data_IF_622878825748
#
_entry.id   IF_622878825748
#
_cell.length_a   1.000
_cell.length_b   1.000
_cell.length_c   1.000
_cell.angle_alpha   90.00
_cell.angle_beta   90.00
_cell.angle_gamma   90.00
#
_symmetry.space_group_name_H-M   'P 1'
#
loop_
_entity.id
_entity.type
_entity.pdbx_description
1 polymer ?
#
# COMPACT_ATOMS: atom_id res chain seq x y z
N UNK A 1 -7.68 -7.42 43.78
CA UNK A 1 -8.38 -7.29 42.74
C UNK A 1 -8.43 -5.96 42.45
N UNK A 2 -8.48 -5.02 41.26
CA UNK A 2 -8.77 -4.22 41.25
C UNK A 2 -7.80 -2.61 40.86
N UNK A 3 -7.49 -3.83 39.68
CA UNK A 3 -6.18 -2.47 38.72
C UNK A 3 -6.90 -3.07 37.04
N UNK A 4 -7.52 -4.14 36.91
CA UNK A 4 -8.00 -4.16 35.02
C UNK A 4 -9.65 -4.02 35.09
N UNK A 5 -9.44 -2.61 34.70
CA UNK A 5 -11.19 -2.23 34.02
C UNK A 5 -11.06 -0.59 33.52
N UNK A 6 -9.82 -0.24 33.02
CA UNK A 6 -9.71 0.76 31.85
C UNK A 6 -8.90 0.89 31.08
N UNK A 7 -8.59 -0.38 30.62
CA UNK A 7 -7.51 0.02 29.34
C UNK A 7 -8.97 -1.16 27.79
N UNK A 8 -9.93 -1.69 28.52
CA UNK A 8 -10.69 -2.13 27.76
C UNK A 8 -11.91 -1.70 27.03
N UNK A 9 -11.76 -0.85 26.61
CA UNK A 9 -12.39 1.07 25.75
C UNK A 9 -11.23 1.36 24.47
N UNK A 10 -10.52 0.78 24.19
CA UNK A 10 -9.67 1.04 22.73
C UNK A 10 -9.40 0.26 21.98
N UNK A 11 -10.10 -0.74 21.75
CA UNK A 11 -10.46 -1.85 20.91
C UNK A 11 -11.48 -1.08 19.51
N UNK A 12 -12.21 -0.07 20.05
CA UNK A 12 -12.64 1.04 19.13
C UNK A 12 -11.71 1.57 18.40
N UNK A 13 -10.67 1.58 18.54
CA UNK A 13 -9.22 2.58 17.92
C UNK A 13 -8.93 2.24 16.79
N UNK A 14 -9.25 0.57 16.25
CA UNK A 14 -8.14 0.23 15.11
C UNK A 14 -9.46 0.23 14.27
N UNK A 15 -10.60 0.24 14.58
CA UNK A 15 -12.09 0.90 13.36
C UNK A 15 -12.07 2.26 12.77
N UNK A 16 -11.51 3.41 13.51
CA UNK A 16 -10.91 4.80 13.00
C UNK A 16 -10.79 4.53 11.78
N UNK A 17 -9.69 3.71 11.52
CA UNK A 17 -8.66 4.11 10.34
C UNK A 17 -9.18 4.12 8.77
N UNK A 18 -10.28 3.23 8.66
CA UNK A 18 -11.29 2.58 7.12
C UNK A 18 -12.44 4.31 7.51
N UNK A 19 -12.40 5.02 8.06
CA UNK A 19 -13.84 5.49 7.94
C UNK A 19 -13.14 7.10 7.86
N UNK A 20 -11.76 7.24 8.25
CA UNK A 20 -11.53 9.12 8.47
C UNK A 20 -10.78 9.15 7.09
N UNK A 21 -10.74 8.12 5.78
CA UNK A 21 -10.33 8.63 4.59
C UNK A 21 -11.46 8.26 3.65
N UNK A 22 -12.95 8.52 4.09
CA UNK A 22 -14.15 8.64 3.07
C UNK A 22 -14.51 10.07 3.26
N UNK A 23 -14.06 10.88 3.51
CA UNK A 23 -14.27 12.70 3.93
C UNK A 23 -12.87 13.33 3.82
N UNK A 24 -13.26 13.44 2.16
CA UNK A 24 -12.09 14.37 1.40
C UNK A 24 -12.45 14.60 -0.22
N UNK A 25 -13.26 15.99 -0.66
CA UNK A 25 -13.52 15.54 -1.93
C UNK A 25 -12.61 15.22 -2.74
N UNK A 26 -13.04 14.54 -3.78
CA UNK A 26 -12.44 14.81 -5.03
C UNK A 26 -12.13 15.45 -5.73
N UNK A 27 -11.86 16.96 -5.23
CA UNK A 27 -11.26 17.82 -5.72
C UNK A 27 -10.11 17.36 -6.93
N UNK A 28 -10.17 17.59 -8.31
CA UNK A 28 -8.80 17.35 -8.56
C UNK A 28 -8.10 18.31 -8.85
N UNK A 29 -7.18 18.01 -7.33
CA UNK A 29 -5.61 18.74 -7.47
C UNK A 29 -4.71 18.51 -8.12
N UNK A 30 -4.80 19.47 -9.41
CA UNK A 30 -4.12 19.56 -10.46
C UNK A 30 -3.05 20.33 -9.67
N UNK A 31 -2.08 19.59 -9.27
CA UNK A 31 -0.40 19.92 -8.45
C UNK A 31 -0.18 20.96 -9.82
N UNK A 32 0.23 21.92 -9.31
CA UNK A 32 1.28 22.85 -10.08
C UNK A 32 3.01 22.84 -9.96
N UNK A 33 3.38 21.83 -10.96
CA UNK A 33 4.48 21.44 -10.73
C UNK A 33 5.42 22.26 -11.79
N UNK A 34 6.64 22.98 -11.06
CA UNK A 34 7.58 23.54 -12.79
C UNK A 34 7.58 23.03 -13.31
N UNK A 35 7.58 23.45 -14.50
CA UNK A 35 7.92 23.20 -16.08
C UNK A 35 9.21 22.74 -16.29
N UNK A 36 10.17 23.04 -15.38
CA UNK A 36 11.55 22.40 -14.97
C UNK A 36 11.58 20.99 -14.67
N UNK A 37 10.92 20.94 -13.87
CA UNK A 37 10.94 19.26 -13.47
C UNK A 37 10.18 18.20 -14.20
N UNK A 38 9.24 18.49 -15.67
CA UNK A 38 9.34 17.90 -16.35
C UNK A 38 10.00 17.69 -17.77
N UNK A 39 11.21 18.43 -17.53
CA UNK A 39 12.27 19.03 -18.60
C UNK A 39 12.91 17.31 -18.95
N UNK A 40 13.07 16.25 -17.83
CA UNK A 40 14.00 15.27 -18.23
C UNK A 40 12.64 14.57 -19.17
N UNK A 41 11.43 14.83 -18.70
CA UNK A 41 10.39 13.73 -19.35
C UNK A 41 10.29 14.51 -21.52
N UNK A 42 10.09 15.91 -20.85
CA UNK A 42 10.25 16.36 -22.69
C UNK A 42 11.50 16.06 -23.42
N UNK A 43 12.81 15.92 -23.21
CA UNK A 43 13.75 15.47 -23.55
C UNK A 43 13.68 13.76 -24.04
N UNK A 44 13.10 12.49 -23.13
CA UNK A 44 12.67 11.75 -23.85
C UNK A 44 11.41 11.93 -24.95
N UNK A 45 11.29 12.65 -24.94
CA UNK A 45 9.88 12.36 -26.25
C UNK A 45 11.28 13.02 -27.55
N UNK A 46 11.72 13.62 -27.29
CA UNK A 46 12.39 14.84 -28.39
C UNK A 46 13.77 13.59 -28.97
N UNK A 47 14.32 13.11 -27.72
CA UNK A 47 14.69 11.73 -28.36
C UNK A 47 14.25 10.25 -28.91
N UNK A 48 13.07 10.80 -29.26
CA UNK A 48 12.01 9.65 -29.45
C UNK A 48 11.82 8.81 -28.87
N UNK A 49 12.03 8.28 -27.77
CA UNK A 49 11.59 7.49 -26.71
C UNK A 49 10.21 7.05 -26.36
N UNK A 50 9.69 8.08 -26.77
CA UNK A 50 7.97 8.03 -26.26
C UNK A 50 7.16 8.91 -27.50
N UNK A 51 6.13 8.75 -27.84
CA UNK A 51 4.98 9.86 -28.79
C UNK A 51 5.15 11.03 -27.92
N UNK A 52 4.66 11.26 -26.56
CA UNK A 52 4.68 12.13 -26.14
C UNK A 52 4.97 12.05 -24.77
N UNK A 53 4.89 13.48 -24.30
CA UNK A 53 4.84 13.73 -22.80
C UNK A 53 4.03 12.80 -21.51
N UNK A 54 2.63 12.65 -21.65
CA UNK A 54 1.71 11.74 -21.58
C UNK A 54 1.94 10.41 -21.15
N UNK A 55 2.46 9.69 -22.24
CA UNK A 55 3.24 8.24 -22.82
C UNK A 55 4.15 8.09 -22.06
N UNK A 56 5.56 8.97 -21.96
CA UNK A 56 6.51 8.94 -21.25
C UNK A 56 6.00 8.71 -19.68
N UNK A 57 5.24 9.49 -19.41
CA UNK A 57 4.47 9.87 -17.91
C UNK A 57 3.98 8.98 -17.67
N UNK A 58 3.08 8.20 -18.15
CA UNK A 58 2.62 6.94 -18.25
C UNK A 58 2.94 5.75 -17.70
N UNK A 59 4.54 5.94 -18.64
CA UNK A 59 5.56 4.40 -18.88
C UNK A 59 6.01 4.56 -16.91
N UNK A 60 6.67 5.66 -17.54
CA UNK A 60 7.10 6.30 -15.87
C UNK A 60 6.39 5.69 -14.40
N UNK A 61 4.96 5.90 -14.42
CA UNK A 61 4.41 5.42 -13.71
C UNK A 61 4.10 4.07 -13.40
N UNK A 62 3.90 2.99 -14.72
CA UNK A 62 3.84 1.71 -14.66
C UNK A 62 4.96 1.25 -14.21
N UNK A 63 6.19 1.60 -14.67
CA UNK A 63 7.57 0.67 -14.31
C UNK A 63 7.61 1.15 -12.48
N UNK A 64 7.46 2.27 -12.19
CA UNK A 64 7.43 2.67 -10.74
C UNK A 64 6.64 1.47 -9.88
N UNK A 65 5.31 1.15 -10.73
CA UNK A 65 4.03 0.56 -9.89
C UNK A 65 5.25 -1.27 -9.75
N UNK A 66 5.30 -1.34 -11.24
CA UNK A 66 5.47 -2.73 -11.68
C UNK A 66 6.67 -3.09 -10.01
N UNK A 67 8.12 -2.06 -10.39
CA UNK A 67 8.58 -2.46 -9.26
C UNK A 67 8.10 -2.26 -7.75
N UNK A 68 7.25 -1.17 -7.59
CA UNK A 68 6.74 -1.35 -6.21
C UNK A 68 6.04 -2.85 -5.71
N UNK A 69 5.14 -3.22 -6.83
CA UNK A 69 4.67 -4.41 -6.63
C UNK A 69 5.55 -5.65 -6.28
N UNK A 70 6.76 -5.49 -7.29
CA UNK A 70 7.46 -6.78 -7.07
C UNK A 70 7.98 -6.70 -5.96
N UNK A 71 8.93 -5.42 -5.15
CA UNK A 71 8.72 -4.88 -4.33
C UNK A 71 8.63 -6.37 -2.93
N UNK A 72 7.17 -5.54 -2.74
CA UNK A 72 5.95 -6.29 -1.62
C UNK A 72 5.93 -7.67 -1.77
N UNK A 73 5.87 -8.13 -3.21
CA UNK A 73 5.93 -9.97 -3.45
C UNK A 73 6.72 -10.61 -2.70
N UNK A 74 7.94 -9.98 -2.72
CA UNK A 74 9.58 -10.29 -2.22
C UNK A 74 9.42 -10.03 -0.69
N UNK A 75 8.67 -9.11 0.04
CA UNK A 75 8.59 -9.33 1.42
C UNK A 75 7.53 -9.88 2.63
N UNK A 76 6.80 -9.91 0.85
CA UNK A 76 5.48 -10.79 1.94
C UNK A 76 6.10 -12.37 1.60
N UNK A 77 6.39 -12.81 0.55
CA UNK A 77 7.22 -13.92 0.13
C UNK A 77 8.03 -14.49 1.30
N UNK A 78 8.91 -13.49 1.70
CA UNK A 78 9.42 -13.79 3.07
C UNK A 78 8.99 -13.40 4.69
N UNK A 79 7.61 -12.88 4.99
CA UNK A 79 7.07 -13.18 5.56
C UNK A 79 5.92 -14.54 5.56
N UNK A 80 5.52 -15.01 4.21
CA UNK A 80 5.03 -16.60 4.37
C UNK A 80 6.33 -17.46 4.53
N UNK A 81 7.47 -17.17 4.04
CA UNK A 81 8.39 -18.14 4.55
C UNK A 81 8.34 -18.09 6.09
N UNK A 82 8.36 -17.25 6.76
CA UNK A 82 8.73 -17.03 8.06
C UNK A 82 8.00 -17.30 8.91
N UNK A 83 6.61 -17.29 8.67
CA UNK A 83 5.38 -18.23 9.70
C UNK A 83 4.78 -19.42 8.45
N UNK A 84 5.02 -19.66 7.58
CA UNK A 84 4.72 -21.04 6.82
C UNK A 84 3.69 -20.91 6.62
N UNK A 85 2.92 -20.16 6.81
CA UNK A 85 1.18 -19.99 6.21
C UNK A 85 0.82 -19.02 5.37
N UNK A 86 -0.18 -18.54 5.25
CA UNK A 86 -0.57 -16.89 4.76
C UNK A 86 -1.07 -15.92 5.39
N UNK A 87 -1.46 -14.89 4.80
CA UNK A 87 -1.58 -13.45 5.91
C UNK A 87 -2.81 -14.22 6.65
N UNK A 88 -4.21 -14.73 5.84
CA UNK A 88 -5.09 -14.55 6.60
C UNK A 88 -4.94 -15.86 7.45
N UNK A 89 -4.47 -17.00 7.26
CA UNK A 89 -3.86 -18.03 8.51
C UNK A 89 -3.10 -16.81 9.88
N UNK A 90 -2.15 -16.33 9.30
CA UNK A 90 -2.03 -15.26 10.01
C UNK A 90 -2.52 -14.59 11.25
N UNK A 91 -3.44 -14.09 10.47
CA UNK A 91 -4.49 -12.77 10.89
C UNK A 91 -5.64 -13.19 11.75
N UNK A 92 -5.93 -14.71 11.47
CA UNK A 92 -6.53 -15.50 12.11
C UNK A 92 -6.11 -15.61 13.49
N UNK A 93 -4.80 -16.56 13.32
CA UNK A 93 -3.97 -16.84 14.62
C UNK A 93 -3.78 -15.54 15.69
N UNK A 94 -3.78 -14.74 15.23
CA UNK A 94 -3.23 -13.05 15.94
C UNK A 94 -5.01 -12.90 17.06
N UNK A 95 -5.91 -13.29 16.21
CA UNK A 95 -7.43 -12.66 16.55
C UNK A 95 -8.09 -13.80 17.39
N UNK A 96 -7.74 -14.81 17.12
CA UNK A 96 -8.37 -16.18 17.97
C UNK A 96 -7.25 -16.19 19.00
N UNK A 97 -6.05 -15.59 19.35
CA UNK A 97 -4.73 -16.14 20.10
C UNK A 97 -5.49 -15.71 21.55
N UNK A 98 -6.33 -16.31 22.99
CA UNK A 98 -5.97 -16.79 23.93
C UNK A 98 -5.21 -16.89 24.92
N UNK A 99 -4.43 -15.94 25.45
CA UNK A 99 -3.74 -16.04 26.54
C UNK A 99 -2.51 -14.19 26.38
N UNK A 100 -1.22 -14.86 26.61
CA UNK A 100 0.03 -13.84 26.29
C UNK A 100 -0.06 -12.94 25.03
N UNK A 101 -0.07 -12.15 24.83
CA UNK A 101 0.31 -11.22 23.51
C UNK A 101 1.23 -11.68 23.17
N UNK A 102 2.34 -11.49 21.98
CA UNK A 102 3.68 -11.50 21.47
C UNK A 102 3.74 -10.45 20.78
N UNK A 103 4.40 -9.43 21.30
CA UNK A 103 4.41 -8.06 20.89
C UNK A 103 5.12 -7.94 19.24
N UNK A 104 6.24 -9.35 19.36
CA UNK A 104 6.54 -9.61 18.10
C UNK A 104 6.01 -9.94 16.75
N UNK A 105 4.95 -10.92 17.08
CA UNK A 105 3.78 -11.04 16.22
C UNK A 105 3.03 -10.38 15.88
N UNK A 106 2.71 -9.18 16.46
CA UNK A 106 2.11 -8.02 16.77
C UNK A 106 2.48 -6.90 15.82
N UNK A 107 3.89 -7.07 15.84
CA UNK A 107 4.50 -5.53 15.23
C UNK A 107 4.68 -6.52 13.74
N UNK A 108 5.00 -8.03 13.60
CA UNK A 108 5.38 -8.53 11.89
C UNK A 108 3.73 -8.58 11.14
N UNK A 109 2.90 -8.19 12.26
CA UNK A 109 1.45 -8.47 11.27
C UNK A 109 1.43 -6.90 11.18
N UNK A 110 1.46 -6.70 11.89
CA UNK A 110 1.21 -4.51 11.41
C UNK A 110 2.08 -4.52 10.04
N UNK A 111 3.56 -4.91 10.31
CA UNK A 111 3.97 -4.56 8.53
C UNK A 111 3.62 -5.10 7.62
N UNK A 112 3.42 -6.79 7.71
CA UNK A 112 2.78 -7.69 6.48
C UNK A 112 1.25 -7.33 5.98
N UNK A 113 0.34 -6.34 7.22
CA UNK A 113 -0.73 -6.03 6.42
C UNK A 113 -0.65 -4.75 5.61
N UNK A 114 0.54 -4.11 5.88
CA UNK A 114 0.58 -2.76 5.41
C UNK A 114 1.56 -3.22 3.95
N UNK A 115 2.21 -4.12 3.76
CA UNK A 115 2.57 -4.67 2.42
C UNK A 115 1.51 -5.61 1.90
N UNK A 116 0.71 -5.62 2.09
CA UNK A 116 -0.45 -6.84 1.21
C UNK A 116 -1.59 -4.82 1.03
N UNK A 117 -1.55 -4.50 1.44
CA UNK A 117 -2.24 -3.27 1.30
C UNK A 117 -1.37 -2.11 0.22
N UNK A 118 -0.09 -1.94 0.53
CA UNK A 118 0.63 -1.44 -0.32
C UNK A 118 0.61 -2.14 -1.89
N UNK A 119 0.58 -3.34 -1.80
CA UNK A 119 1.14 -4.09 -3.22
C UNK A 119 -0.79 -3.73 -3.86
N UNK A 120 -1.85 -3.77 -2.92
CA UNK A 120 -3.02 -3.87 -3.06
C UNK A 120 -3.49 -2.32 -3.98
N UNK A 121 -2.38 -1.18 -3.54
CA UNK A 121 -2.39 0.28 -3.84
C UNK A 121 -1.90 0.00 -5.42
N UNK A 122 -0.86 -0.09 -5.53
CA UNK A 122 0.10 -0.78 -6.69
C UNK A 122 -0.13 -1.16 -8.04
N UNK A 123 -1.23 -2.28 -7.47
CA UNK A 123 -1.87 -2.84 -8.63
C UNK A 123 -3.21 -2.08 -9.11
N UNK A 124 -3.52 -1.51 -8.32
CA UNK A 124 -4.79 -0.47 -8.37
C UNK A 124 -4.14 0.37 -9.52
N UNK A 125 -2.90 0.52 -9.35
CA UNK A 125 -2.47 2.33 -10.04
C UNK A 125 -2.16 1.63 -11.56
N UNK A 126 -1.48 0.63 -11.38
CA UNK A 126 -0.90 -0.68 -12.94
C UNK A 126 -2.29 -0.80 -13.67
N UNK A 127 -3.76 -1.23 -13.04
CA UNK A 127 -4.82 -1.63 -13.52
C UNK A 127 -5.56 -0.09 -14.24
N UNK A 128 -5.37 0.57 -13.41
CA UNK A 128 -6.35 2.29 -13.75
C UNK A 128 -5.26 2.62 -14.97
N UNK A 129 -4.09 3.03 -14.98
CA UNK A 129 -3.24 3.33 -16.27
C UNK A 129 -3.18 2.56 -17.23
N UNK A 130 -3.44 0.80 -17.58
CA UNK A 130 -3.53 -0.18 -18.46
C UNK A 130 -5.09 0.10 -18.98
N UNK A 131 -6.00 0.85 -18.62
CA UNK A 131 -7.36 0.97 -18.86
C UNK A 131 -7.95 -0.24 -18.86
N UNK A 132 -7.55 -1.14 -18.38
CA UNK A 132 -7.75 -2.32 -17.64
C UNK A 132 -9.52 -2.16 -16.95
N UNK A 133 -10.72 -2.23 -16.93
CA UNK A 133 -11.84 -2.48 -16.11
C UNK A 133 -10.93 -3.72 -14.70
N UNK A 134 -11.25 -2.91 -13.60
CA UNK A 134 -10.85 -3.85 -12.71
C UNK A 134 -12.08 -4.75 -12.47
#
# INVERSE_FOLDING_TARGET
MQYITNRFLDLRGIYIFKNLLSTGEIMGDTIEVSRDAFEPIAELVKLGLFKDEKEALKNLVLDQAAAKIRHFDSKISQMRSKYKMSFNDFKLRIEERQGDENFEEWDDFIIWDSYESAKSYWAKVETKLLGRPG
#
